data_IF_136654683871
#
_entry.id   IF_136654683871
#
_cell.length_a   1.000
_cell.length_b   1.000
_cell.length_c   1.000
_cell.angle_alpha   90.00
_cell.angle_beta   90.00
_cell.angle_gamma   90.00
#
_symmetry.space_group_name_H-M   'P 1'
#
loop_
_entity.id
_entity.type
_entity.pdbx_description
1 polymer ?
#
# COMPACT_ATOMS: atom_id res chain seq x y z
N UNK A 1 -10.75 -21.82 -16.96
CA UNK A 1 -11.26 -20.72 -15.85
C UNK A 1 -12.87 -20.78 -16.05
N UNK A 2 -13.50 -21.04 -15.19
CA UNK A 2 -15.36 -21.07 -15.50
C UNK A 2 -15.39 -19.88 -15.73
N UNK A 3 -16.65 -19.59 -16.48
CA UNK A 3 -17.32 -18.58 -16.75
C UNK A 3 -18.12 -17.66 -15.17
N UNK A 4 -18.13 -16.44 -15.12
CA UNK A 4 -18.67 -15.94 -14.55
C UNK A 4 -20.32 -16.04 -13.72
N UNK A 5 -21.14 -16.27 -14.41
CA UNK A 5 -22.65 -16.82 -14.44
C UNK A 5 -22.38 -18.59 -13.32
N UNK A 6 -21.22 -19.04 -14.06
CA UNK A 6 -21.08 -20.68 -13.69
C UNK A 6 -20.62 -20.81 -12.42
N UNK A 7 -19.93 -19.81 -11.91
CA UNK A 7 -18.84 -19.70 -10.95
C UNK A 7 -20.18 -18.93 -9.52
N UNK A 8 -20.75 -18.33 -9.97
CA UNK A 8 -21.76 -17.37 -9.02
C UNK A 8 -22.64 -18.97 -8.53
N UNK A 9 -23.01 -19.61 -9.27
CA UNK A 9 -23.87 -20.90 -9.21
C UNK A 9 -23.28 -22.16 -8.52
N UNK A 10 -21.85 -21.92 -8.13
CA UNK A 10 -21.14 -23.18 -8.53
C UNK A 10 -20.65 -23.44 -6.89
N UNK A 11 -19.92 -22.27 -7.01
CA UNK A 11 -19.45 -21.71 -5.45
C UNK A 11 -20.01 -21.41 -4.30
N UNK A 12 -19.29 -22.09 -3.00
CA UNK A 12 -20.19 -22.29 -2.05
C UNK A 12 -19.29 -21.64 -0.69
N UNK A 13 -17.90 -21.47 -0.35
CA UNK A 13 -17.61 -21.33 0.82
C UNK A 13 -15.86 -20.28 -0.01
N UNK A 14 -15.44 -19.53 0.89
CA UNK A 14 -14.43 -18.92 1.07
C UNK A 14 -13.23 -19.79 0.30
N UNK A 15 -12.95 -20.99 0.55
CA UNK A 15 -11.83 -21.63 0.06
C UNK A 15 -12.76 -22.23 -1.81
N UNK A 16 -13.66 -22.10 -2.30
CA UNK A 16 -13.92 -21.82 -3.40
C UNK A 16 -13.38 -21.09 -4.06
N UNK A 17 -13.56 -19.70 -3.81
CA UNK A 17 -13.85 -17.90 -3.84
C UNK A 17 -12.07 -18.16 -3.95
N UNK A 18 -11.47 -18.67 -3.11
CA UNK A 18 -9.85 -17.94 -3.58
C UNK A 18 -9.66 -19.06 -4.45
N UNK A 19 -10.05 -19.90 -4.46
CA UNK A 19 -9.39 -21.01 -5.69
C UNK A 19 -9.82 -20.51 -6.91
N UNK A 20 -10.84 -20.03 -6.92
CA UNK A 20 -11.21 -18.99 -8.21
C UNK A 20 -10.36 -18.20 -8.52
N UNK A 21 -10.32 -16.78 -7.84
CA UNK A 21 -9.66 -15.71 -7.89
C UNK A 21 -8.03 -16.11 -8.32
N UNK A 22 -7.55 -16.81 -7.36
CA UNK A 22 -6.21 -17.76 -8.22
C UNK A 22 -6.24 -18.05 -9.44
N UNK A 23 -6.90 -18.76 -9.78
CA UNK A 23 -6.98 -19.14 -11.06
C UNK A 23 -7.87 -18.30 -12.42
N UNK A 24 -8.29 -16.78 -11.49
CA UNK A 24 -8.24 -15.93 -12.61
C UNK A 24 -7.52 -14.74 -12.89
N UNK A 25 -6.75 -15.02 -11.87
CA UNK A 25 -5.25 -14.11 -11.66
C UNK A 25 -4.13 -14.25 -12.81
N UNK A 26 -3.96 -16.31 -12.43
CA UNK A 26 -3.16 -16.74 -13.32
C UNK A 26 -3.30 -16.96 -14.85
N UNK A 27 -4.53 -16.59 -14.66
CA UNK A 27 -5.24 -16.73 -16.35
C UNK A 27 -5.02 -15.55 -17.17
N UNK A 28 -5.50 -14.72 -16.12
CA UNK A 28 -5.00 -13.23 -16.93
C UNK A 28 -3.22 -12.58 -16.94
N UNK A 29 -2.73 -13.39 -16.48
CA UNK A 29 -1.45 -13.25 -16.04
C UNK A 29 -0.98 -11.65 -15.61
N UNK A 30 -2.17 -11.53 -14.62
CA UNK A 30 -1.84 -10.50 -12.98
C UNK A 30 -0.72 -10.54 -12.86
N UNK A 31 0.22 -9.41 -12.58
CA UNK A 31 1.29 -8.78 -12.52
C UNK A 31 1.61 -8.63 -10.61
N UNK A 32 2.05 -8.94 -9.67
CA UNK A 32 2.26 -8.26 -8.66
C UNK A 32 3.30 -7.61 -8.51
N UNK A 33 3.47 -6.92 -6.62
CA UNK A 33 4.05 -6.22 -6.08
C UNK A 33 3.42 -5.06 -5.62
N UNK A 34 2.51 -4.91 -5.93
CA UNK A 34 1.80 -4.12 -5.01
C UNK A 34 1.32 -4.32 -3.51
N UNK A 35 2.13 -4.97 -2.77
CA UNK A 35 1.39 -5.73 -1.34
C UNK A 35 1.46 -6.84 -1.28
N UNK A 36 1.47 -7.75 -2.26
CA UNK A 36 1.56 -9.23 -2.32
C UNK A 36 2.01 -9.41 -3.19
N UNK A 37 2.67 -10.62 -3.34
CA UNK A 37 4.22 -11.11 -4.29
C UNK A 37 3.53 -12.07 -5.23
N UNK A 38 2.49 -12.44 -5.07
CA UNK A 38 2.03 -14.01 -6.01
C UNK A 38 0.46 -14.04 -6.18
N UNK A 39 -0.09 -14.72 -6.76
CA UNK A 39 -1.80 -14.64 -6.75
C UNK A 39 -2.71 -15.57 -5.96
N UNK A 40 -1.40 -16.03 -5.01
CA UNK A 40 -2.58 -16.66 -3.78
C UNK A 40 -2.62 -15.91 -2.87
N UNK A 41 -1.68 -14.98 -2.66
CA UNK A 41 -1.96 -14.23 -1.04
C UNK A 41 -2.78 -13.05 -1.55
N UNK A 42 -2.85 -12.55 -2.83
CA UNK A 42 -3.55 -11.18 -3.56
C UNK A 42 -5.43 -12.22 -3.73
N UNK A 43 -5.23 -13.24 -3.69
CA UNK A 43 -6.36 -13.79 -4.00
C UNK A 43 -7.16 -14.33 -2.58
N UNK A 44 -6.26 -14.21 -1.40
CA UNK A 44 -6.90 -14.39 -0.18
C UNK A 44 -7.50 -13.01 0.29
N UNK A 45 -6.65 -11.88 0.25
CA UNK A 45 -6.45 -10.29 0.54
C UNK A 45 -8.12 -9.98 -0.19
N UNK A 46 -7.90 -10.24 -1.70
CA UNK A 46 -9.42 -9.42 -2.29
C UNK A 46 -10.85 -10.61 -1.97
N UNK A 47 -10.49 -11.75 -1.27
CA UNK A 47 -11.64 -12.61 -0.67
C UNK A 47 -12.20 -12.64 0.30
N UNK A 48 -11.19 -11.98 1.35
CA UNK A 48 -11.42 -11.89 3.02
C UNK A 48 -11.90 -10.10 2.85
N UNK A 49 -11.18 -9.21 1.93
CA UNK A 49 -11.45 -7.92 1.85
C UNK A 49 -13.12 -7.57 1.66
N UNK A 50 -13.57 -8.28 0.48
CA UNK A 50 -14.80 -8.21 0.12
C UNK A 50 -15.60 -8.73 0.65
N UNK A 51 -15.68 -9.58 1.77
CA UNK A 51 -16.49 -10.04 2.68
C UNK A 51 -16.20 -9.54 3.95
N UNK A 52 -15.56 -8.62 4.11
CA UNK A 52 -15.30 -7.89 5.34
C UNK A 52 -14.71 -8.33 6.48
N UNK A 53 -13.74 -9.67 6.35
CA UNK A 53 -13.13 -10.62 7.43
C UNK A 53 -11.70 -10.13 7.65
N UNK A 54 -11.42 -10.46 8.97
CA UNK A 54 -9.94 -9.97 9.04
C UNK A 54 -8.94 -10.72 8.32
N UNK A 55 -8.09 -10.04 7.66
CA UNK A 55 -6.90 -10.19 6.40
C UNK A 55 -6.11 -11.10 7.54
N UNK A 56 -5.92 -11.19 8.86
CA UNK A 56 -4.77 -12.45 9.25
C UNK A 56 -5.65 -13.21 9.91
N UNK A 57 -6.62 -13.75 9.09
CA UNK A 57 -7.49 -14.69 10.16
C UNK A 57 -8.23 -15.74 8.81
N UNK A 58 -7.08 -16.47 7.88
CA UNK A 58 -8.20 -17.25 7.19
C UNK A 58 -8.35 -18.28 7.50
N UNK A 59 -7.86 -19.44 8.25
CA UNK A 59 -7.80 -20.53 8.58
C UNK A 59 -9.61 -20.93 8.77
N UNK A 60 -10.21 -20.02 10.04
CA UNK A 60 -11.38 -20.54 10.27
C UNK A 60 -12.10 -20.19 9.94
N UNK A 61 -12.00 -19.35 8.84
CA UNK A 61 -13.08 -18.59 7.75
C UNK A 61 -13.00 -19.52 6.43
N UNK A 62 -12.11 -20.59 6.27
CA UNK A 62 -12.28 -21.80 5.30
C UNK A 62 -13.11 -21.93 4.06
N UNK A 63 -13.60 -22.71 5.71
CA UNK A 63 -15.37 -23.46 4.94
C UNK A 63 -16.51 -23.20 5.15
N UNK A 64 -16.10 -21.80 5.98
CA UNK A 64 -17.81 -20.91 5.46
C UNK A 64 -18.48 -20.69 4.55
N UNK A 65 -20.26 -20.97 4.68
CA UNK A 65 -20.71 -20.79 3.42
C UNK A 65 -20.99 -19.41 3.67
N UNK A 66 -20.53 -19.04 1.93
CA UNK A 66 -21.33 -18.20 1.93
C UNK A 66 -22.65 -17.50 1.50
N UNK A 67 -23.45 -16.37 0.94
CA UNK A 67 -24.61 -15.99 0.57
C UNK A 67 -23.88 -15.91 -0.85
N UNK A 68 -25.09 -16.04 -1.87
CA UNK A 68 -25.44 -15.62 -3.65
C UNK A 68 -24.32 -13.77 -3.49
N UNK A 69 -25.14 -13.20 -2.65
CA UNK A 69 -24.61 -11.92 -2.66
C UNK A 69 -23.28 -11.52 -2.55
N UNK A 70 -22.55 -12.13 -1.25
CA UNK A 70 -21.30 -11.99 -1.00
C UNK A 70 -20.29 -12.62 -2.08
N UNK A 71 -20.65 -13.97 -2.70
CA UNK A 71 -19.88 -14.60 -3.82
C UNK A 71 -20.27 -13.94 -4.81
N UNK A 72 -21.32 -12.90 -5.43
CA UNK A 72 -21.21 -12.46 -6.49
C UNK A 72 -20.35 -11.12 -6.34
N UNK A 73 -19.92 -10.41 -5.46
CA UNK A 73 -19.60 -9.35 -4.87
C UNK A 73 -17.93 -9.85 -5.01
N UNK A 74 -17.30 -10.80 -4.40
CA UNK A 74 -16.00 -11.05 -4.38
C UNK A 74 -15.90 -11.58 -6.20
N UNK A 75 -16.68 -12.04 -6.77
CA UNK A 75 -16.13 -12.91 -8.39
C UNK A 75 -15.98 -10.85 -8.65
N UNK A 76 -17.40 -10.13 -8.68
CA UNK A 76 -16.95 -8.91 -9.44
C UNK A 76 -15.81 -8.35 -9.39
N UNK A 77 -14.96 -8.18 -7.66
CA UNK A 77 -13.92 -7.61 -7.38
C UNK A 77 -12.46 -8.45 -8.20
N UNK A 78 -13.23 -9.61 -8.32
CA UNK A 78 -11.84 -10.28 -9.05
C UNK A 78 -12.16 -10.02 -10.58
N UNK A 79 -13.02 -10.14 -11.36
CA UNK A 79 -12.58 -10.04 -12.48
C UNK A 79 -12.26 -8.36 -13.19
N UNK A 80 -12.98 -7.71 -11.89
CA UNK A 80 -12.16 -5.91 -11.90
C UNK A 80 -10.76 -5.61 -11.87
N UNK A 81 -10.33 -6.24 -11.08
CA UNK A 81 -8.73 -6.66 -10.87
C UNK A 81 -7.77 -7.25 -12.05
N UNK A 82 -8.94 -8.42 -12.60
CA UNK A 82 -8.09 -9.22 -13.95
C UNK A 82 -8.28 -8.11 -15.13
N UNK A 83 -9.37 -7.35 -15.33
CA UNK A 83 -9.73 -6.69 -16.53
C UNK A 83 -9.02 -5.06 -16.84
N UNK A 84 -9.41 -4.45 -15.85
CA UNK A 84 -8.56 -3.05 -15.53
C UNK A 84 -7.46 -2.99 -15.12
N UNK A 85 -6.62 -4.19 -14.74
CA UNK A 85 -5.03 -4.13 -14.40
C UNK A 85 -5.06 -3.23 -13.13
N UNK A 86 -6.04 -2.93 -12.32
CA UNK A 86 -5.58 -2.02 -11.37
C UNK A 86 -5.10 -2.65 -10.15
N UNK A 87 -3.76 -1.84 -9.20
CA UNK A 87 -3.54 -2.05 -8.62
C UNK A 87 -4.48 -3.07 -6.84
N UNK A 88 -3.94 -4.36 -6.60
CA UNK A 88 -4.89 -4.23 -5.21
C UNK A 88 -5.25 -3.35 -4.43
N UNK A 89 -4.28 -2.61 -4.03
CA UNK A 89 -4.34 -1.65 -3.21
C UNK A 89 -5.32 -0.53 -4.05
N UNK A 90 -5.47 0.01 -5.04
CA UNK A 90 -6.55 0.64 -5.48
C UNK A 90 -7.62 0.71 -6.02
N UNK A 91 -7.75 -0.90 -5.88
CA UNK A 91 -9.17 -1.03 -5.61
C UNK A 91 -9.71 -1.96 -4.23
N UNK A 92 -9.10 -2.00 -3.54
CA UNK A 92 -9.22 -1.91 -1.77
C UNK A 92 -9.71 -0.55 -1.34
N UNK A 93 -8.78 0.65 -1.66
CA UNK A 93 -8.52 1.80 -1.27
C UNK A 93 -7.61 1.35 0.01
N UNK A 94 -6.97 0.69 0.22
CA UNK A 94 -6.02 -0.17 1.38
C UNK A 94 -4.67 -0.37 1.04
N UNK A 95 -3.77 -0.03 1.56
CA UNK A 95 -2.60 -0.87 1.18
C UNK A 95 -1.82 -1.08 3.29
N UNK A 96 -0.95 -2.19 3.33
CA UNK A 96 -0.73 -2.50 4.57
C UNK A 96 1.10 -2.93 4.73
N UNK A 97 1.54 -1.67 4.99
CA UNK A 97 3.04 -1.70 5.57
C UNK A 97 3.57 -2.20 7.19
N UNK A 98 4.02 -2.96 7.45
CA UNK A 98 5.18 -3.40 8.39
C UNK A 98 3.40 -3.10 9.21
N UNK A 99 2.51 -3.41 9.07
CA UNK A 99 1.58 -4.32 10.45
C UNK A 99 0.66 -2.75 10.31
N UNK A 100 1.02 -1.90 9.97
CA UNK A 100 0.04 -0.60 9.39
C UNK A 100 -0.96 -0.30 8.59
N UNK A 101 -1.85 0.15 8.40
CA UNK A 101 -2.83 0.31 7.50
C UNK A 101 -2.64 1.84 6.66
N UNK A 102 -2.88 2.11 5.22
CA UNK A 102 -2.62 2.96 4.61
C UNK A 102 -4.16 2.92 3.80
N UNK A 103 -4.39 4.64 3.65
CA UNK A 103 -5.46 5.04 2.73
C UNK A 103 -4.45 5.02 1.23
N UNK A 104 -4.99 4.52 0.47
CA UNK A 104 -4.16 4.07 -1.08
C UNK A 104 -5.20 4.27 -2.33
N UNK A 105 -4.39 5.21 -3.11
CA UNK A 105 -4.89 5.32 -4.66
C UNK A 105 -4.39 5.92 -5.17
N UNK A 106 -4.45 6.26 -6.60
CA UNK A 106 -3.53 6.53 -7.83
C UNK A 106 -3.44 8.49 -7.63
N UNK A 107 -3.06 8.76 -6.26
CA UNK A 107 -2.79 10.07 -5.44
C UNK A 107 -1.18 9.75 -5.39
N UNK A 108 -0.85 8.54 -5.03
CA UNK A 108 0.56 8.36 -4.25
C UNK A 108 0.76 6.82 -5.00
N UNK A 109 2.26 6.87 -4.89
CA UNK A 109 2.81 5.13 -5.61
C UNK A 109 2.08 4.42 -4.36
N UNK A 110 1.80 2.67 -4.33
CA UNK A 110 1.37 2.05 -3.46
C UNK A 110 2.63 2.15 -2.27
N UNK A 111 2.15 2.00 -1.18
CA UNK A 111 2.96 1.86 0.10
C UNK A 111 4.01 0.78 -0.17
N UNK A 112 5.48 1.09 -0.28
CA UNK A 112 5.96 -0.57 -0.73
C UNK A 112 7.81 0.51 -0.17
N UNK A 113 8.42 -0.24 0.48
CA UNK A 113 9.74 0.60 0.21
C UNK A 113 10.65 0.08 1.40
N UNK A 114 11.97 -0.94 1.20
CA UNK A 114 13.23 -1.23 1.51
C UNK A 114 13.52 -0.19 3.22
N UNK A 115 13.28 0.82 2.98
CA UNK A 115 13.16 1.58 4.28
C UNK A 115 12.49 1.17 5.39
N UNK A 116 10.91 1.16 4.78
CA UNK A 116 10.35 0.29 5.88
C UNK A 116 10.81 -0.63 6.58
N UNK A 117 11.36 -1.65 6.06
CA UNK A 117 12.17 -2.86 6.42
C UNK A 117 13.11 -1.82 7.61
N UNK A 118 13.82 -1.28 7.36
CA UNK A 118 15.16 -0.73 7.95
C UNK A 118 14.17 0.07 9.54
N UNK A 119 13.45 0.52 9.17
CA UNK A 119 12.81 1.35 9.96
C UNK A 119 12.26 0.79 11.57
N UNK A 120 12.18 -0.50 11.26
CA UNK A 120 11.01 -1.89 11.88
C UNK A 120 12.42 -2.48 12.59
N UNK A 121 13.50 -2.94 11.93
CA UNK A 121 14.48 -3.19 12.66
C UNK A 121 15.54 -3.09 12.82
N UNK A 122 16.65 -3.54 13.90
CA UNK A 122 17.82 -2.98 14.82
C UNK A 122 19.00 -2.51 13.81
N UNK A 123 18.24 -2.61 12.14
CA UNK A 123 19.64 -2.67 11.46
C UNK A 123 20.36 -0.93 11.47
N UNK A 124 19.55 -0.03 11.67
CA UNK A 124 19.63 1.31 12.41
C UNK A 124 20.57 1.51 13.85
N UNK A 125 20.67 0.96 14.12
CA UNK A 125 20.91 0.83 15.72
C UNK A 125 22.90 1.46 15.84
N UNK A 126 23.43 0.68 14.65
CA UNK A 126 24.49 1.42 14.56
C UNK A 126 25.28 2.53 14.24
N UNK A 127 24.20 3.02 13.47
CA UNK A 127 24.43 4.31 12.62
C UNK A 127 23.14 5.23 13.26
N UNK A 128 22.55 4.87 13.84
CA UNK A 128 21.76 5.96 14.88
C UNK A 128 22.27 6.31 16.20
N UNK A 129 22.10 7.56 17.14
CA UNK A 129 22.11 7.87 18.72
C UNK A 129 21.09 6.86 19.09
N UNK A 130 20.49 7.07 20.30
CA UNK A 130 19.55 6.77 21.03
C UNK A 130 18.28 6.77 20.27
N UNK A 131 17.55 6.02 20.10
CA UNK A 131 15.96 6.66 19.06
C UNK A 131 15.41 7.94 19.94
N UNK A 132 15.84 8.23 21.45
CA UNK A 132 15.07 8.69 22.13
C UNK A 132 16.25 10.53 21.71
N UNK A 133 17.30 10.17 21.16
CA UNK A 133 17.75 11.02 20.60
C UNK A 133 17.58 12.22 19.81
N UNK A 134 16.57 11.12 18.52
CA UNK A 134 16.27 11.27 17.29
C UNK A 134 14.74 12.56 17.33
N UNK A 135 14.98 13.86 17.12
CA UNK A 135 14.14 14.98 17.54
C UNK A 135 13.17 15.49 16.46
N UNK A 136 13.98 15.59 15.48
CA UNK A 136 13.64 15.51 13.89
C UNK A 136 13.77 14.95 12.54
N UNK A 137 13.25 14.62 11.82
CA UNK A 137 13.02 13.38 10.82
C UNK A 137 12.40 14.12 9.51
N UNK A 138 13.06 14.02 8.42
CA UNK A 138 12.49 14.44 7.07
C UNK A 138 12.06 13.16 6.20
N UNK A 139 11.36 12.75 5.83
CA UNK A 139 10.94 12.21 4.52
C UNK A 139 10.77 13.05 3.23
N UNK A 140 11.74 12.77 2.09
CA UNK A 140 11.83 13.60 1.27
C UNK A 140 11.23 12.89 0.01
N UNK A 141 10.03 13.39 -0.90
CA UNK A 141 9.39 12.45 -1.70
C UNK A 141 8.35 11.66 -0.37
N UNK A 142 7.68 12.16 -0.02
CA UNK A 142 6.94 11.69 0.77
C UNK A 142 5.51 10.59 0.52
N UNK A 143 5.23 11.36 -0.53
CA UNK A 143 4.28 10.50 -1.10
C UNK A 143 2.74 10.43 -0.45
N UNK A 144 2.74 9.43 -0.04
CA UNK A 144 1.65 9.12 0.98
C UNK A 144 1.48 8.89 1.90
N UNK A 145 3.19 9.47 2.80
CA UNK A 145 3.75 9.57 3.95
C UNK A 145 3.46 8.40 5.06
N UNK A 146 3.96 7.31 4.28
CA UNK A 146 4.21 5.95 4.60
C UNK A 146 5.31 5.83 5.84
N UNK A 147 6.32 6.17 5.05
CA UNK A 147 7.24 6.43 5.88
C UNK A 147 7.32 7.39 6.99
N UNK A 148 6.98 8.45 6.85
CA UNK A 148 6.83 9.77 7.38
C UNK A 148 5.90 9.10 8.96
N UNK A 149 4.90 8.40 8.46
CA UNK A 149 4.26 7.73 9.53
C UNK A 149 4.65 6.54 10.54
N UNK A 150 5.86 5.97 9.54
CA UNK A 150 6.42 4.49 10.34
C UNK A 150 7.35 5.50 11.03
N UNK A 151 8.23 6.50 10.31
CA UNK A 151 9.13 7.01 11.94
C UNK A 151 8.45 7.94 12.53
N UNK A 152 7.55 8.48 12.88
CA UNK A 152 7.12 8.95 13.56
C UNK A 152 6.33 8.05 14.67
N UNK A 153 6.20 6.44 14.74
CA UNK A 153 5.68 5.23 15.23
C UNK A 153 7.15 4.86 16.13
N UNK A 154 8.06 5.10 15.04
CA UNK A 154 9.49 4.02 15.68
C UNK A 154 10.07 5.32 16.22
N UNK A 155 9.90 6.84 16.33
CA UNK A 155 10.71 7.78 17.02
C UNK A 155 9.89 8.60 17.94
N UNK A 156 9.52 8.04 18.74
CA UNK A 156 7.95 8.44 19.61
C UNK A 156 8.37 10.48 19.95
N UNK A 157 9.09 10.52 20.15
CA UNK A 157 9.61 12.08 20.20
C UNK A 157 9.85 12.82 19.43
N UNK A 158 9.92 12.19 18.15
CA UNK A 158 10.39 13.27 16.53
C UNK A 158 8.97 14.09 16.34
N UNK A 159 9.51 15.18 15.90
CA UNK A 159 8.81 16.29 14.69
C UNK A 159 9.17 15.62 13.42
N UNK A 160 8.03 15.22 13.06
CA UNK A 160 8.73 14.54 11.54
C UNK A 160 7.67 15.73 10.40
N UNK A 161 9.13 16.03 9.11
CA UNK A 161 8.27 16.54 8.05
C UNK A 161 8.39 15.91 7.00
N UNK A 162 6.82 15.51 5.98
CA UNK A 162 7.10 15.21 4.78
C UNK A 162 7.03 16.04 3.65
N UNK A 163 7.70 16.33 2.76
CA UNK A 163 7.76 17.03 1.59
C UNK A 163 7.74 16.18 0.29
N UNK A 164 6.86 16.83 -1.02
CA UNK A 164 6.81 16.17 -1.93
C UNK A 164 6.48 17.34 -2.91
N UNK A 165 6.34 16.75 -4.18
CA UNK A 165 5.95 18.46 -5.42
C UNK A 165 4.78 17.88 -5.02
N UNK A 166 3.82 17.33 -5.22
CA UNK A 166 2.74 17.01 -5.67
C UNK A 166 1.79 17.10 -4.31
N UNK A 167 0.88 17.95 -4.55
CA UNK A 167 -0.35 18.09 -4.11
C UNK A 167 -1.48 17.25 -4.10
N UNK A 168 -1.41 16.47 -5.02
CA UNK A 168 -2.65 14.93 -4.33
C UNK A 168 -1.69 14.30 -3.44
N UNK A 169 -0.60 13.94 -3.89
CA UNK A 169 -0.06 12.95 -2.72
C UNK A 169 0.09 13.12 -1.28
N UNK A 170 -0.23 14.77 -1.22
CA UNK A 170 -0.22 15.32 -0.48
C UNK A 170 -1.12 15.48 0.60
N UNK A 171 -2.60 15.78 -0.11
CA UNK A 171 -3.53 15.21 0.49
C UNK A 171 -3.60 13.82 0.94
N UNK A 172 -3.69 12.85 0.03
CA UNK A 172 -3.59 11.34 0.76
C UNK A 172 -2.79 11.47 1.66
N UNK A 173 -1.12 11.78 1.51
CA UNK A 173 -0.44 11.90 3.12
C UNK A 173 -1.47 12.94 4.44
N UNK A 174 -2.61 13.70 4.15
CA UNK A 174 -2.83 13.98 5.19
C UNK A 174 -3.77 12.97 6.05
N UNK A 175 -4.41 12.85 4.60
CA UNK A 175 -5.86 11.81 5.21
C UNK A 175 -5.00 10.43 6.12
N UNK A 176 -4.02 9.88 5.57
CA UNK A 176 -3.40 9.14 6.60
C UNK A 176 -2.50 9.42 7.85
N UNK A 177 -1.77 10.70 7.89
CA UNK A 177 -1.81 11.49 9.14
C UNK A 177 -2.94 11.65 9.95
N UNK A 178 -3.96 12.03 9.72
CA UNK A 178 -5.22 11.80 10.27
C UNK A 178 -5.55 10.57 10.99
N UNK A 179 -5.65 9.59 9.76
CA UNK A 179 -6.06 8.26 9.84
C UNK A 179 -5.24 7.60 11.69
N UNK A 180 -3.60 7.81 11.62
CA UNK A 180 -2.89 7.34 12.25
C UNK A 180 -2.76 8.42 13.60
N UNK A 181 -3.69 9.22 13.82
CA UNK A 181 -3.48 10.17 14.59
C UNK A 181 -2.44 11.26 15.24
N UNK A 182 -1.49 11.29 13.69
CA UNK A 182 -0.46 12.03 14.12
C UNK A 182 -0.14 13.65 13.77
N UNK A 183 -1.16 14.18 13.36
CA UNK A 183 -1.71 15.82 13.11
C UNK A 183 -0.78 16.49 13.82
N UNK A 184 -0.22 15.96 14.73
CA UNK A 184 0.38 17.59 16.09
C UNK A 184 2.12 16.98 15.79
N UNK A 185 2.48 15.88 14.80
CA UNK A 185 3.45 15.25 15.43
C UNK A 185 4.39 15.20 13.44
N UNK A 186 3.19 15.26 12.79
CA UNK A 186 3.71 14.85 11.45
C UNK A 186 3.38 16.36 10.71
N UNK A 187 4.44 16.97 9.85
CA UNK A 187 3.37 18.07 9.03
C UNK A 187 3.88 17.96 7.65
N UNK A 188 3.58 18.27 6.48
CA UNK A 188 3.72 18.38 5.27
C UNK A 188 3.72 19.57 4.51
N UNK A 189 5.04 19.66 3.17
CA UNK A 189 5.50 20.39 3.28
C UNK A 189 5.59 20.51 1.33
N UNK A 190 4.80 21.26 0.55
CA UNK A 190 4.67 20.91 -0.93
C UNK A 190 5.94 21.81 -1.54
N UNK A 191 7.05 21.45 -2.63
CA UNK A 191 8.25 21.95 -3.32
C UNK A 191 8.82 20.68 -3.84
N UNK A 192 9.69 21.25 -4.42
CA UNK A 192 10.81 20.36 -5.28
C UNK A 192 12.21 19.83 -3.78
N UNK A 193 12.20 19.12 -3.85
CA UNK A 193 13.23 18.52 -2.90
C UNK A 193 13.51 19.30 -1.78
N UNK A 194 14.79 19.90 -1.37
CA UNK A 194 14.89 20.94 -0.74
C UNK A 194 14.14 22.27 -0.36
N UNK A 195 13.58 22.80 -1.56
CA UNK A 195 13.22 24.26 -1.66
C UNK A 195 12.09 25.02 -0.40
N UNK A 196 11.25 24.06 -0.03
CA UNK A 196 10.37 24.06 1.24
C UNK A 196 11.13 23.85 2.26
N UNK A 197 12.35 23.82 2.94
CA UNK A 197 13.56 23.32 3.96
C UNK A 197 14.27 24.25 3.92
N UNK A 198 14.25 25.51 3.66
CA UNK A 198 15.22 26.50 3.44
C UNK A 198 15.89 26.46 5.54
N UNK A 199 16.78 26.35 5.60
CA UNK A 199 17.44 26.76 6.92
C UNK A 199 16.75 25.29 7.86
N UNK A 200 16.74 24.77 7.65
CA UNK A 200 16.08 23.05 8.33
C UNK A 200 17.35 22.50 8.60
N UNK A 201 17.42 21.44 9.62
CA UNK A 201 18.18 20.57 9.86
C UNK A 201 17.55 19.33 10.23
N UNK A 202 18.10 18.23 9.98
CA UNK A 202 17.30 16.48 10.56
C UNK A 202 18.38 16.07 10.84
N UNK A 203 18.04 15.36 11.76
CA UNK A 203 18.88 14.30 12.46
C UNK A 203 18.46 13.00 11.43
N UNK A 204 17.55 12.57 10.86
CA UNK A 204 17.70 11.61 10.21
C UNK A 204 16.55 12.43 8.88
N UNK A 205 16.98 11.66 7.42
CA UNK A 205 16.49 11.70 6.02
C UNK A 205 16.19 10.45 6.06
N UNK A 206 14.88 10.36 5.61
CA UNK A 206 14.41 9.11 4.68
C UNK A 206 14.13 9.77 3.16
N UNK A 207 14.38 8.74 2.35
CA UNK A 207 14.06 9.66 1.29
C UNK A 207 14.22 7.94 0.16
N UNK A 208 12.79 8.25 -0.72
CA UNK A 208 12.43 7.00 -1.60
C UNK A 208 11.99 7.65 -3.00
N UNK A 209 13.22 8.52 -3.54
CA UNK A 209 12.40 9.62 -4.90
C UNK A 209 12.26 8.87 -5.91
N UNK A 210 11.60 9.14 -7.03
CA UNK A 210 11.59 8.37 -7.90
C UNK A 210 12.49 8.12 -8.79
N UNK A 211 12.99 6.65 -9.33
CA UNK A 211 14.22 6.35 -9.67
C UNK A 211 14.15 5.74 -11.01
N UNK A 212 12.89 5.18 -11.47
CA UNK A 212 12.38 4.46 -12.88
C UNK A 212 12.51 5.69 -13.59
N UNK A 213 12.75 5.94 -15.19
CA UNK A 213 13.02 6.89 -15.91
C UNK A 213 11.64 6.48 -17.23
N UNK A 214 11.74 7.59 -17.58
CA UNK A 214 9.62 7.28 -18.46
C UNK A 214 10.15 6.06 -19.57
N UNK A 215 10.92 5.46 -20.11
CA UNK A 215 11.56 4.68 -20.91
C UNK A 215 11.32 2.99 -20.62
N UNK A 216 11.72 3.13 -19.31
CA UNK A 216 11.49 1.81 -18.28
C UNK A 216 10.42 1.70 -17.67
N UNK A 217 9.58 2.82 -17.46
CA UNK A 217 8.00 3.25 -16.97
C UNK A 217 7.09 2.60 -18.26
N UNK A 218 7.62 2.57 -19.42
CA UNK A 218 6.91 1.99 -20.39
C UNK A 218 6.61 0.72 -21.19
N UNK A 219 7.53 -0.39 -20.31
CA UNK A 219 8.11 -1.67 -20.50
C UNK A 219 7.66 -2.09 -18.92
N UNK A 220 7.36 -1.51 -18.14
CA UNK A 220 6.46 -2.16 -17.26
C UNK A 220 4.55 -2.67 -17.37
N UNK A 221 4.51 -3.95 -16.35
CA UNK A 221 3.05 -4.47 -16.87
C UNK A 221 2.33 -3.33 -16.19
N UNK A 222 1.01 -3.64 -16.87
CA UNK A 222 0.00 -2.67 -16.98
C UNK A 222 -0.20 -2.05 -15.66
N UNK A 223 -0.31 -3.02 -14.82
CA UNK A 223 -0.51 -2.72 -13.15
C UNK A 223 0.09 -1.21 -12.49
N UNK A 224 1.28 -1.67 -12.95
CA UNK A 224 2.61 -0.48 -12.33
C UNK A 224 2.03 0.95 -13.06
N UNK A 225 1.32 1.08 -14.30
CA UNK A 225 1.12 1.78 -15.51
C UNK A 225 0.10 3.08 -14.52
N UNK A 226 -0.76 2.42 -14.06
CA UNK A 226 -2.19 3.26 -13.05
C UNK A 226 -1.09 3.75 -11.98
N UNK A 227 0.18 3.75 -11.44
CA UNK A 227 1.03 4.52 -10.34
C UNK A 227 1.32 6.03 -11.32
N UNK A 228 1.20 7.29 -10.14
CA UNK A 228 1.53 8.65 -10.48
C UNK A 228 2.82 8.71 -11.79
N UNK A 229 2.57 8.92 -12.70
CA UNK A 229 4.05 9.62 -13.49
C UNK A 229 4.89 10.29 -12.64
N UNK A 230 6.19 9.88 -11.63
CA UNK A 230 6.78 10.55 -11.13
C UNK A 230 6.82 10.77 -9.80
N UNK A 231 6.15 9.15 -9.51
CA UNK A 231 6.00 8.67 -8.50
C UNK A 231 7.33 7.42 -8.20
#
# INVERSE_FOLDING_TARGET
VAPVDEAARSLRSVRDLIRYAVSRLQSAQASFGHGTDNAWDEAVWLVLWSLHLPLDRLDPMLDARLAPSEIAAAIALVERRCTERLPLAYLTGEAWLRGERFLCDARALVPRSPIADLLDSDALEPWLPDADDIGTVLDLCTGGASLAILAAHRFGRASVIGADLSTEALALAGENIALHHLTERVSLRQGSLWSPLAGKRFDLVLCNPPYVNAASMAELPAEFRHEPVGA
#
